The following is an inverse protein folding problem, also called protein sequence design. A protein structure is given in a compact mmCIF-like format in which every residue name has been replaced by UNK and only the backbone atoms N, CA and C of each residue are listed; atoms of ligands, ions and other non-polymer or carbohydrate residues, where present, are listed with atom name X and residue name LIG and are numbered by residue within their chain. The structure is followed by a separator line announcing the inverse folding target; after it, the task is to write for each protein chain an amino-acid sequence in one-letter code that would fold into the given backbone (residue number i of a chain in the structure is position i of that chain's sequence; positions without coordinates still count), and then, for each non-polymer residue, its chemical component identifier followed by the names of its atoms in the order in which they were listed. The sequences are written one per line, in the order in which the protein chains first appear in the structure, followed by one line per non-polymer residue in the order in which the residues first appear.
data_IF_711870630858
#
_entry.id   IF_711870630858
#
_cell.length_a   1.000
_cell.length_b   1.000
_cell.length_c   1.000
_cell.angle_alpha   90.00
_cell.angle_beta   90.00
_cell.angle_gamma   90.00
#
_symmetry.space_group_name_H-M   'P 1'
#
loop_
_entity.id
_entity.type
_entity.pdbx_description
1 polymer ?
#
# COMPACT_ATOMS: atom_id res chain seq x y z
N UNK A 1 -24.34 -17.93 -30.85
CA UNK A 1 -24.20 -16.25 -30.44
C UNK A 1 -23.12 -16.23 -29.27
N UNK A 2 -22.26 -15.61 -29.10
CA UNK A 2 -21.37 -15.45 -28.12
C UNK A 2 -21.89 -13.86 -27.42
N UNK A 3 -21.78 -14.54 -25.93
CA UNK A 3 -21.81 -13.67 -25.20
C UNK A 3 -21.01 -12.42 -25.56
N UNK A 4 -21.50 -11.22 -25.61
CA UNK A 4 -20.72 -9.71 -25.19
C UNK A 4 -20.12 -9.21 -23.76
N UNK A 5 -19.03 -9.60 -23.97
CA UNK A 5 -18.72 -9.55 -22.31
C UNK A 5 -18.63 -7.82 -22.42
N UNK A 6 -19.27 -6.98 -21.78
CA UNK A 6 -19.34 -5.41 -21.89
C UNK A 6 -17.82 -5.21 -20.57
N UNK A 7 -16.65 -4.65 -21.59
CA UNK A 7 -15.39 -4.55 -20.24
C UNK A 7 -15.64 -3.60 -19.28
N UNK A 8 -15.63 -4.29 -18.06
CA UNK A 8 -15.96 -3.43 -16.83
C UNK A 8 -15.36 -1.62 -16.73
N UNK A 9 -16.15 -1.07 -16.55
CA UNK A 9 -15.75 0.33 -16.42
C UNK A 9 -14.39 0.18 -15.96
N UNK A 10 -13.49 0.89 -16.22
CA UNK A 10 -12.26 0.88 -16.02
C UNK A 10 -11.58 1.67 -14.53
N UNK A 11 -12.54 2.33 -14.22
CA UNK A 11 -12.81 2.82 -12.63
C UNK A 11 -12.80 1.87 -11.77
N UNK A 12 -13.67 1.19 -11.69
CA UNK A 12 -14.07 -0.06 -11.06
C UNK A 12 -13.11 -1.07 -10.98
N UNK A 13 -11.95 -1.04 -12.18
CA UNK A 13 -10.98 -2.08 -12.04
C UNK A 13 -9.91 -1.80 -11.50
N UNK A 14 -9.18 -0.48 -11.81
CA UNK A 14 -8.60 0.29 -10.84
C UNK A 14 -9.16 0.39 -9.33
N UNK A 15 -10.25 0.82 -8.78
CA UNK A 15 -10.55 0.74 -7.55
C UNK A 15 -10.40 -0.67 -7.01
N UNK A 16 -10.42 -2.12 -7.30
CA UNK A 16 -10.33 -3.36 -6.86
C UNK A 16 -8.85 -3.80 -7.16
N UNK A 17 -8.22 -3.37 -7.69
CA UNK A 17 -6.25 -3.50 -7.93
C UNK A 17 -5.65 -2.68 -6.19
N UNK A 18 -6.22 -1.43 -6.48
CA UNK A 18 -5.80 -0.71 -5.41
C UNK A 18 -6.05 -0.88 -4.01
N UNK A 19 -7.87 -1.80 -3.75
CA UNK A 19 -7.96 -2.30 -2.87
C UNK A 19 -7.12 -3.86 -2.35
N UNK A 20 -7.06 -4.06 -3.72
CA UNK A 20 -6.13 -5.57 -3.57
C UNK A 20 -5.18 -5.47 -3.22
N UNK A 21 -4.14 -4.62 -3.70
CA UNK A 21 -2.75 -4.03 -3.63
C UNK A 21 -2.57 -3.47 -1.97
N UNK A 22 -3.57 -2.96 -1.37
CA UNK A 22 -3.50 -2.48 0.22
C UNK A 22 -3.66 -4.18 0.75
N UNK A 23 -4.42 -4.70 0.46
CA UNK A 23 -4.78 -6.36 1.32
C UNK A 23 -3.40 -6.76 1.21
N UNK A 24 -2.59 -6.47 0.37
CA UNK A 24 -1.57 -7.85 -0.12
C UNK A 24 -0.21 -6.90 0.98
N UNK A 25 -0.35 -5.60 1.02
CA UNK A 25 0.48 -4.88 1.98
C UNK A 25 0.16 -5.16 3.24
N UNK A 26 -0.96 -5.18 3.86
CA UNK A 26 -1.39 -5.81 5.16
C UNK A 26 -0.79 -7.10 5.09
N UNK A 27 -1.03 -7.75 4.49
CA UNK A 27 -0.38 -9.45 4.89
C UNK A 27 0.86 -9.33 4.66
N UNK A 28 1.96 -8.58 3.90
CA UNK A 28 3.04 -8.65 3.97
C UNK A 28 3.70 -8.24 5.17
N UNK A 29 2.85 -7.19 5.92
CA UNK A 29 3.12 -6.40 7.18
C UNK A 29 3.06 -7.45 8.08
N UNK A 30 2.00 -8.04 8.45
CA UNK A 30 1.81 -9.15 9.39
C UNK A 30 2.96 -10.68 8.85
N UNK A 31 3.30 -10.98 8.11
CA UNK A 31 4.35 -12.44 7.56
C UNK A 31 5.42 -11.29 7.62
N UNK A 32 5.69 -10.67 7.78
CA UNK A 32 6.58 -9.45 8.47
C UNK A 32 6.86 -9.56 9.66
N UNK A 33 5.89 -9.14 10.23
CA UNK A 33 5.97 -8.95 11.99
C UNK A 33 5.91 -10.28 12.55
N UNK A 34 5.87 -11.22 11.74
CA UNK A 34 5.89 -12.80 12.15
C UNK A 34 7.21 -13.30 12.08
N UNK A 35 8.12 -13.26 10.98
CA UNK A 35 9.32 -12.86 10.40
C UNK A 35 10.26 -12.37 11.36
N UNK A 36 9.83 -11.42 11.81
CA UNK A 36 11.04 -10.49 12.92
C UNK A 36 10.91 -11.05 14.16
N UNK A 37 9.47 -11.54 14.62
CA UNK A 37 9.38 -12.24 15.88
C UNK A 37 10.70 -13.69 16.19
N UNK A 38 9.75 -14.71 14.97
CA UNK A 38 10.66 -15.88 15.05
C UNK A 38 11.63 -16.16 14.82
N UNK A 39 12.32 -14.82 14.21
CA UNK A 39 13.94 -14.71 13.81
C UNK A 39 14.65 -14.18 15.58
N UNK A 40 13.67 -13.68 16.51
CA UNK A 40 14.21 -12.57 17.35
C UNK A 40 14.79 -11.64 17.40
N UNK A 41 14.32 -10.76 16.00
CA UNK A 41 14.81 -9.42 15.98
C UNK A 41 13.88 -8.33 16.65
N UNK A 42 12.42 -9.00 17.12
CA UNK A 42 11.66 -7.93 17.99
C UNK A 42 11.24 -9.07 19.25
N UNK A 43 11.28 -8.69 20.27
CA UNK A 43 10.50 -9.55 21.53
C UNK A 43 9.07 -10.02 21.33
N UNK A 44 8.26 -8.94 20.52
CA UNK A 44 7.03 -9.33 20.63
C UNK A 44 6.22 -9.17 18.82
N UNK A 45 4.75 -9.50 18.84
CA UNK A 45 4.14 -9.08 17.30
C UNK A 45 4.45 -7.87 17.91
N UNK A 46 3.89 -7.05 18.39
CA UNK A 46 3.37 -5.55 18.83
C UNK A 46 4.54 -4.55 18.40
N UNK A 47 5.34 -5.33 18.51
CA UNK A 47 6.71 -4.49 19.13
C UNK A 47 7.61 -4.43 17.47
N UNK A 48 7.59 -5.70 16.79
CA UNK A 48 7.34 -6.13 15.56
C UNK A 48 6.14 -4.99 14.88
N UNK A 49 5.49 -4.50 15.11
CA UNK A 49 4.41 -3.83 14.26
C UNK A 49 4.59 -1.89 14.93
N UNK A 50 5.64 -1.88 15.83
CA UNK A 50 6.22 -0.77 16.13
C UNK A 50 6.65 0.59 15.56
N UNK A 51 6.71 1.15 16.27
CA UNK A 51 8.11 1.89 15.71
C UNK A 51 9.74 1.81 15.08
N UNK A 52 9.91 0.33 15.46
CA UNK A 52 11.09 0.09 15.60
C UNK A 52 11.34 -1.36 14.30
N UNK A 53 10.01 -1.84 13.79
CA UNK A 53 9.52 -2.46 12.78
C UNK A 53 10.56 -2.41 11.68
N UNK A 54 11.26 -3.41 11.32
CA UNK A 54 12.19 -3.38 10.17
C UNK A 54 11.57 -4.65 9.01
N UNK A 55 10.67 -5.39 9.05
CA UNK A 55 10.20 -6.43 8.00
C UNK A 55 8.73 -5.85 7.81
N UNK A 56 8.23 -4.70 8.34
CA UNK A 56 6.93 -4.74 8.33
C UNK A 56 6.51 -3.32 8.85
N UNK A 57 5.42 -2.85 8.01
CA UNK A 57 4.98 -1.47 8.70
C UNK A 57 4.13 -1.02 9.55
N UNK A 58 4.78 0.58 10.81
CA UNK A 58 4.05 0.52 11.76
C UNK A 58 2.31 0.36 11.53
N UNK A 59 1.97 0.16 13.02
CA UNK A 59 0.92 0.37 12.67
C UNK A 59 -0.28 1.47 12.18
N UNK A 60 0.18 2.59 12.92
CA UNK A 60 -0.61 3.87 12.19
C UNK A 60 -0.22 3.95 10.78
N UNK A 61 0.76 3.75 10.13
CA UNK A 61 0.70 3.85 8.42
C UNK A 61 -0.01 2.66 8.32
N UNK A 62 -0.24 1.37 8.68
CA UNK A 62 -1.59 0.23 8.00
C UNK A 62 -2.57 1.12 8.31
N UNK A 63 -3.56 1.18 9.13
CA UNK A 63 -4.73 2.35 9.66
C UNK A 63 -4.74 3.34 8.65
N UNK A 64 -3.63 3.97 8.45
CA UNK A 64 -4.01 4.86 7.39
C UNK A 64 -4.04 4.81 6.57
N UNK A 65 -3.23 4.07 5.32
CA UNK A 65 -3.52 2.75 4.18
C UNK A 65 -4.72 2.63 4.45
N UNK A 66 -5.21 1.62 5.35
CA UNK A 66 -6.80 1.03 5.40
C UNK A 66 -7.88 2.27 4.66
N UNK A 67 -7.61 3.72 5.93
CA UNK A 67 -8.53 4.86 5.67
C UNK A 67 -8.57 5.21 4.27
N UNK A 68 -7.42 5.84 4.17
CA UNK A 68 -6.78 5.88 2.67
C UNK A 68 -7.36 5.31 1.17
N UNK A 69 -7.28 3.86 1.49
CA UNK A 69 -8.34 3.03 -0.09
C UNK A 69 -9.38 3.11 0.24
N UNK A 70 -10.06 3.43 1.36
CA UNK A 70 -11.61 3.26 1.60
C UNK A 70 -12.01 4.66 1.11
N UNK A 71 -11.34 5.53 1.34
CA UNK A 71 -11.63 7.19 0.90
C UNK A 71 -11.17 7.11 -0.80
N UNK A 72 -10.29 6.53 -1.28
CA UNK A 72 -9.95 6.63 -2.45
C UNK A 72 -10.92 5.96 -3.65
N UNK A 73 -11.63 4.88 -3.02
CA UNK A 73 -12.71 4.07 -3.53
C UNK A 73 -14.26 4.53 -3.50
N UNK A 74 -13.99 5.48 -2.69
CA UNK A 74 -15.36 6.61 -2.61
C UNK A 74 -15.86 7.26 -4.09
N UNK A 75 -17.11 7.45 -4.26
CA UNK A 75 -17.62 8.42 -5.27
C UNK A 75 -17.86 9.34 -5.46
N UNK A 76 -18.30 10.08 -4.29
CA UNK A 76 -17.64 11.27 -4.17
C UNK A 76 -16.26 11.86 -4.10
N UNK A 77 -15.81 12.95 -5.00
CA UNK A 77 -14.85 13.19 -5.55
C UNK A 77 -14.05 13.89 -4.59
N UNK A 78 -14.72 14.66 -3.37
CA UNK A 78 -14.43 15.58 -2.39
C UNK A 78 -13.43 14.94 -1.45
N UNK A 79 -13.62 13.03 -1.62
CA UNK A 79 -12.84 12.46 -0.53
C UNK A 79 -11.99 12.10 -1.18
N UNK A 80 -12.57 11.10 -2.34
CA UNK A 80 -11.63 10.06 -3.17
C UNK A 80 -10.71 10.75 -4.05
N UNK A 81 -10.36 12.16 -4.25
CA UNK A 81 -9.17 12.57 -4.82
C UNK A 81 -7.95 13.00 -3.91
N UNK A 82 -8.25 13.92 -2.56
CA UNK A 82 -7.33 13.59 -1.66
C UNK A 82 -7.01 12.41 -0.63
N UNK A 83 -8.13 11.57 -0.68
CA UNK A 83 -7.48 10.16 -0.06
C UNK A 83 -6.42 9.98 -1.06
N UNK A 84 -6.70 9.47 -2.41
CA UNK A 84 -5.97 8.74 -3.50
C UNK A 84 -4.11 9.65 -4.20
N UNK A 85 -4.44 11.07 -3.49
CA UNK A 85 -3.25 11.64 -3.42
C UNK A 85 -2.16 11.79 -2.23
N UNK A 86 -3.17 11.46 -0.98
CA UNK A 86 -2.08 10.97 0.28
C UNK A 86 -1.60 9.82 0.27
N UNK A 87 -2.51 8.65 -0.12
CA UNK A 87 -2.24 6.96 -0.45
C UNK A 87 -0.91 7.09 -1.44
N UNK A 88 -0.90 7.71 -2.54
CA UNK A 88 -0.06 7.69 -3.73
C UNK A 88 1.28 8.55 -2.97
N UNK A 89 1.41 9.54 -2.34
CA UNK A 89 2.85 10.31 -1.29
C UNK A 89 2.88 9.27 0.07
N UNK A 90 2.17 8.85 0.51
CA UNK A 90 2.47 7.92 1.66
C UNK A 90 3.13 7.00 1.05
N UNK A 91 2.49 5.91 0.08
CA UNK A 91 3.53 4.80 -0.57
C UNK A 91 4.59 5.26 -1.15
N UNK A 92 5.33 6.72 -1.65
CA UNK A 92 6.70 6.89 -2.43
C UNK A 92 7.24 7.11 -1.32
N UNK A 93 6.75 8.41 -0.16
CA UNK A 93 7.20 8.31 1.66
C UNK A 93 8.10 6.80 1.70
N UNK A 94 6.75 6.11 1.72
CA UNK A 94 7.26 5.00 2.24
C UNK A 94 8.34 3.76 1.68
N UNK A 95 8.61 4.07 0.30
CA UNK A 95 9.38 3.27 -0.34
C UNK A 95 10.65 4.03 0.11
N UNK A 96 10.44 5.16 -0.39
CA UNK A 96 12.15 6.15 0.23
C UNK A 96 12.34 5.95 1.68
N UNK A 97 11.72 5.93 2.49
CA UNK A 97 12.04 5.45 3.95
C UNK A 97 12.20 4.38 4.20
N UNK A 98 12.35 2.97 3.70
CA UNK A 98 12.54 1.87 3.33
C UNK A 98 13.86 1.54 3.04
N UNK A 99 14.48 2.32 2.10
CA UNK A 99 15.73 2.77 1.86
C UNK A 99 16.92 3.17 3.27
N UNK A 100 15.90 4.11 3.66
CA UNK A 100 16.98 4.92 4.80
C UNK A 100 16.75 4.71 5.94
N UNK A 101 15.81 3.49 6.30
CA UNK A 101 15.27 2.77 7.71
C UNK A 101 16.18 1.70 8.47
N UNK A 102 17.96 1.74 7.91
CA UNK A 102 18.90 0.92 8.36
C UNK A 102 18.23 -0.60 7.97
N UNK A 103 17.17 -0.83 7.56
CA UNK A 103 16.94 -2.55 7.13
C UNK A 103 18.04 -2.86 6.06
N UNK A 104 18.46 -2.09 5.32
CA UNK A 104 19.25 -2.64 4.33
C UNK A 104 20.72 -2.81 4.66
N UNK A 105 21.09 -2.00 6.22
CA UNK A 105 22.35 -1.62 6.29
C UNK A 105 22.32 -2.90 7.65
N UNK A 106 21.42 -3.06 7.97
CA UNK A 106 21.48 -4.60 9.25
C UNK A 106 21.35 -5.85 8.98
N UNK A 107 22.32 -6.86 9.77
CA UNK A 107 22.56 -8.47 9.18
C UNK A 107 21.37 -9.21 9.47
N UNK A 108 20.33 -8.80 8.07
CA UNK A 108 19.30 -9.51 7.66
C UNK A 108 19.93 -10.66 6.34
N UNK A 109 19.40 -11.64 7.24
CA UNK A 109 19.43 -13.18 6.37
C UNK A 109 18.91 -12.60 4.93
N UNK A 110 19.29 -13.29 3.90
CA UNK A 110 19.52 -13.45 2.18
C UNK A 110 18.16 -13.46 2.04
N UNK A 111 17.05 -14.24 2.56
CA UNK A 111 15.46 -14.31 2.90
C UNK A 111 14.87 -13.20 2.97
N UNK A 112 15.22 -12.54 4.10
CA UNK A 112 14.82 -11.45 4.94
C UNK A 112 15.21 -10.02 4.37
N UNK A 113 15.84 -10.11 3.60
CA UNK A 113 16.29 -8.69 2.77
C UNK A 113 15.53 -9.35 1.48
N UNK A 114 15.51 -10.48 0.56
CA UNK A 114 14.55 -10.32 -0.24
C UNK A 114 13.34 -9.69 0.03
N UNK A 115 12.61 -10.43 1.45
CA UNK A 115 11.61 -9.55 1.69
C UNK A 115 10.96 -8.88 2.09
N UNK A 116 12.28 -7.75 2.55
CA UNK A 116 12.20 -5.77 2.43
C UNK A 116 12.02 -5.43 0.95
N UNK A 117 12.90 -6.25 0.14
CA UNK A 117 12.55 -5.48 -1.00
C UNK A 117 11.04 -5.63 -1.73
N UNK A 118 10.83 -6.54 -1.84
CA UNK A 118 9.46 -7.13 -1.91
C UNK A 118 8.68 -6.15 -1.11
N UNK A 119 8.61 -6.11 -0.40
CA UNK A 119 7.54 -5.19 1.08
C UNK A 119 7.56 -3.72 0.35
N UNK A 120 8.69 -2.99 0.27
CA UNK A 120 9.23 -1.68 0.01
C UNK A 120 8.33 -1.38 -1.41
N UNK A 121 8.96 -2.42 -2.61
CA UNK A 121 8.32 -2.25 -4.03
C UNK A 121 7.17 -2.28 -3.92
N UNK A 122 6.27 -3.15 -3.40
CA UNK A 122 5.04 -3.39 -3.04
C UNK A 122 3.90 -2.13 -2.97
N UNK A 123 4.56 -1.33 -1.49
CA UNK A 123 4.78 -0.12 -1.47
C UNK A 123 4.57 0.79 -2.85
N UNK A 124 5.45 0.63 -3.53
CA UNK A 124 5.61 1.94 -4.85
C UNK A 124 4.73 1.07 -5.77
N UNK A 125 4.47 0.27 -5.70
CA UNK A 125 3.69 -0.43 -6.88
C UNK A 125 2.25 -0.09 -6.45
N UNK A 126 1.34 0.16 -5.14
CA UNK A 126 0.71 0.83 -4.79
C UNK A 126 0.61 2.08 -4.80
N UNK A 127 1.79 2.88 -4.72
CA UNK A 127 1.73 4.10 -4.41
C UNK A 127 1.31 4.80 -6.38
N UNK A 128 2.19 3.79 -7.26
CA UNK A 128 1.35 3.69 -8.50
C UNK A 128 0.29 3.87 -9.09
N UNK A 129 -0.27 2.85 -8.69
CA UNK A 129 -2.20 2.55 -8.76
C UNK A 129 -2.78 3.55 -8.41
N UNK A 130 -2.90 4.04 -7.08
CA UNK A 130 -2.98 5.27 -6.85
C UNK A 130 -2.93 6.41 -7.22
N UNK A 131 -1.31 6.85 -7.98
CA UNK A 131 -1.55 8.17 -8.59
C UNK A 131 -2.57 7.92 -10.21
N UNK A 132 -2.40 6.52 -11.11
CA UNK A 132 -3.19 6.30 -11.62
C UNK A 132 -4.67 6.69 -11.16
N UNK A 133 -5.13 6.34 -10.29
CA UNK A 133 -6.23 6.50 -10.09
C UNK A 133 -6.74 7.72 -9.77
N UNK A 134 -5.65 8.69 -8.95
CA UNK A 134 -6.04 10.25 -8.77
C UNK A 134 -6.15 11.02 -10.20
N UNK A 135 -4.78 10.62 -11.29
CA UNK A 135 -5.04 11.36 -12.51
C UNK A 135 -6.49 11.00 -13.08
N UNK A 136 -7.26 9.53 -13.21
CA UNK A 136 -8.62 9.23 -14.14
C UNK A 136 -9.66 9.91 -12.96
N UNK A 137 -9.38 9.99 -12.10
CA UNK A 137 -10.55 11.30 -10.64
C UNK A 137 -10.25 12.66 -11.37
N UNK A 138 -9.07 13.61 -11.94
CA UNK A 138 -8.94 14.43 -12.47
C UNK A 138 -8.90 14.49 -13.46
N UNK A 139 -8.91 13.36 -14.57
CA UNK A 139 -9.74 14.08 -15.93
C UNK A 139 -11.32 13.93 -16.30
N UNK A 140 -11.67 13.39 -14.97
CA UNK A 140 -13.42 13.52 -15.33
C UNK A 140 -13.64 14.90 -15.11
N UNK A 141 -14.75 15.67 -16.27
CA UNK A 141 -14.69 16.86 -15.99
C UNK A 141 -15.77 16.52 -15.33
N UNK A 142 -16.09 17.76 -13.93
CA UNK A 142 -17.65 17.86 -13.32
C UNK A 142 -18.43 17.77 -14.28
N UNK A 143 -19.57 17.02 -14.47
CA UNK A 143 -20.92 17.49 -14.93
C UNK A 143 -21.10 18.45 -14.72
N UNK A 144 -21.54 19.56 -15.76
CA UNK A 144 -21.96 21.42 -15.17
C UNK A 144 -23.48 20.61 -14.89
N UNK A 145 -23.88 21.10 -13.64
CA UNK A 145 -25.34 21.17 -13.33
C UNK A 145 -26.09 21.99 -13.83
#
# INVERSE_FOLDING_TARGET
MPASTIPAPAGRAIGATLLGGVGVLLAMDLIGAFMAVSAGLNPTFLDALGPQARLSAPIPMMVAQVVLVAGATRSRRGVAIPAAALLAVAGVLAFVSGFYDGGYAAELSAGQRIYQIALVSAHLAVAVVAALRLAGLLRRRPARV
#
